data_IF_544990505086
#
_entry.id   IF_544990505086
#
_cell.length_a   1.000
_cell.length_b   1.000
_cell.length_c   1.000
_cell.angle_alpha   90.00
_cell.angle_beta   90.00
_cell.angle_gamma   90.00
#
_symmetry.space_group_name_H-M   'P 1'
#
loop_
_entity.id
_entity.type
_entity.pdbx_description
1 polymer ?
#
# COMPACT_ATOMS: atom_id res chain seq x y z
N UNK A 1 17.76 36.97 -10.66
CA UNK A 1 17.22 37.22 -9.99
C UNK A 1 16.40 35.39 -9.76
N UNK A 2 16.91 34.77 -9.07
CA UNK A 2 16.09 32.94 -9.64
C UNK A 2 15.89 32.79 -8.14
N UNK A 3 14.33 32.60 -8.50
CA UNK A 3 13.54 32.49 -7.26
C UNK A 3 13.86 30.59 -6.60
N UNK A 4 14.41 31.11 -5.28
CA UNK A 4 14.91 30.45 -4.07
C UNK A 4 13.45 29.57 -3.62
N UNK A 5 12.86 29.10 -4.48
CA UNK A 5 11.87 28.16 -3.70
C UNK A 5 12.13 27.03 -3.26
N UNK A 6 11.57 26.11 -2.50
CA UNK A 6 11.56 24.40 -1.99
C UNK A 6 10.69 23.94 -3.12
N UNK A 7 11.33 22.87 -3.66
CA UNK A 7 10.72 21.75 -4.18
C UNK A 7 9.27 21.53 -3.73
N UNK A 8 8.54 22.01 -4.80
CA UNK A 8 7.23 21.75 -4.31
C UNK A 8 6.77 20.04 -3.34
N UNK A 9 7.22 19.30 -4.29
CA UNK A 9 7.10 18.32 -3.67
C UNK A 9 7.13 18.41 -1.71
N UNK A 10 8.82 18.37 -1.69
CA UNK A 10 9.20 18.55 -0.47
C UNK A 10 8.22 19.78 0.39
N UNK A 11 7.91 21.04 -0.21
CA UNK A 11 6.61 21.63 0.50
C UNK A 11 5.83 20.90 0.75
N UNK A 12 5.16 20.37 -0.19
CA UNK A 12 3.83 19.06 0.10
C UNK A 12 3.79 18.24 1.25
N UNK A 13 5.21 17.38 1.44
CA UNK A 13 5.54 16.48 2.45
C UNK A 13 5.47 17.32 3.79
N UNK A 14 6.45 18.61 3.18
CA UNK A 14 6.51 19.22 5.25
C UNK A 14 4.98 19.62 5.62
N UNK A 15 4.35 20.26 4.62
CA UNK A 15 2.64 20.57 4.94
C UNK A 15 1.93 19.56 5.49
N UNK A 16 1.86 18.23 4.93
CA UNK A 16 1.22 17.53 5.13
C UNK A 16 1.63 16.46 6.42
N UNK A 17 3.05 16.83 7.05
CA UNK A 17 3.43 16.54 8.52
C UNK A 17 3.39 17.93 9.24
N UNK A 18 3.08 18.73 8.70
CA UNK A 18 2.96 19.88 10.01
C UNK A 18 1.43 20.11 10.19
N UNK A 19 0.74 19.48 8.98
CA UNK A 19 -0.93 19.98 8.85
C UNK A 19 -1.29 21.29 8.92
N UNK A 20 -0.66 22.39 8.60
CA UNK A 20 -0.64 23.32 8.53
C UNK A 20 0.34 24.11 7.24
N UNK A 21 0.11 25.10 6.40
CA UNK A 21 0.76 25.73 5.60
C UNK A 21 2.33 25.86 5.80
N UNK A 22 3.34 25.94 5.30
CA UNK A 22 4.47 26.11 5.36
C UNK A 22 4.98 27.56 5.15
N UNK A 23 5.50 28.40 6.38
CA UNK A 23 5.85 29.48 6.21
C UNK A 23 7.00 30.04 5.70
N UNK A 24 7.60 31.39 5.10
CA UNK A 24 8.50 31.72 4.20
C UNK A 24 9.57 31.55 5.42
N UNK A 25 9.80 32.03 6.55
CA UNK A 25 10.78 31.52 7.29
C UNK A 25 11.31 30.28 7.69
N UNK A 26 9.94 29.46 7.60
CA UNK A 26 10.86 27.70 7.67
C UNK A 26 10.82 27.09 6.37
N UNK A 27 10.41 27.89 5.31
CA UNK A 27 10.75 27.28 3.68
C UNK A 27 12.40 27.37 3.44
N UNK A 28 13.16 29.09 4.35
CA UNK A 28 14.38 28.98 4.15
C UNK A 28 15.39 28.33 5.42
N UNK A 29 14.88 27.90 6.44
CA UNK A 29 15.46 27.29 6.59
C UNK A 29 15.99 25.89 6.35
N UNK A 30 14.32 25.34 5.75
CA UNK A 30 14.72 23.59 4.91
C UNK A 30 15.71 24.15 3.86
N UNK A 31 15.40 24.79 2.86
CA UNK A 31 16.39 25.11 1.35
C UNK A 31 18.08 25.36 2.42
N UNK A 32 18.25 25.83 3.57
CA UNK A 32 20.00 26.10 4.24
C UNK A 32 20.31 24.14 4.23
N UNK A 33 19.53 23.84 4.73
CA UNK A 33 19.64 22.58 5.32
C UNK A 33 19.69 21.32 4.37
N UNK A 34 19.51 21.84 3.10
CA UNK A 34 19.32 20.81 1.99
C UNK A 34 20.57 20.18 1.54
N UNK A 35 21.62 19.23 1.48
CA UNK A 35 22.66 18.91 1.57
C UNK A 35 23.21 19.07 0.11
N UNK A 36 22.31 19.09 -0.73
CA UNK A 36 22.41 19.12 -2.65
C UNK A 36 23.24 20.62 -2.65
N UNK A 37 22.85 21.56 -2.18
CA UNK A 37 23.62 22.91 -2.15
C UNK A 37 24.76 23.62 -2.02
N UNK A 38 25.46 22.34 -1.01
CA UNK A 38 26.54 23.19 -0.35
C UNK A 38 27.76 21.94 -0.70
N UNK A 39 27.53 21.16 -2.19
CA UNK A 39 28.88 20.46 -2.85
C UNK A 39 29.54 21.70 -2.98
N UNK A 40 30.50 22.37 -2.59
CA UNK A 40 31.33 23.09 -2.42
C UNK A 40 32.07 23.47 -1.32
N UNK A 41 32.46 22.52 -0.36
CA UNK A 41 33.01 23.09 1.10
C UNK A 41 33.88 22.33 0.55
N UNK A 42 35.50 22.92 0.65
CA UNK A 42 36.96 22.35 -0.02
C UNK A 42 36.95 21.66 1.50
N UNK A 43 37.51 20.38 1.17
CA UNK A 43 38.60 19.83 2.78
C UNK A 43 39.73 20.67 3.00
N UNK A 44 39.88 20.70 4.32
CA UNK A 44 40.69 21.15 4.62
C UNK A 44 41.90 20.39 4.84
N UNK A 45 42.75 20.71 4.16
CA UNK A 45 44.45 20.02 4.56
C UNK A 45 45.40 20.70 5.22
N UNK A 46 46.19 19.47 6.28
CA UNK A 46 46.66 19.07 7.16
C UNK A 46 47.51 20.43 6.98
N UNK A 47 47.76 21.39 7.87
CA UNK A 47 48.66 22.15 8.14
C UNK A 47 48.74 23.13 9.75
N UNK A 48 50.25 23.58 10.17
CA UNK A 48 50.41 23.62 11.22
C UNK A 48 50.18 25.10 11.58
N UNK A 49 49.31 25.14 13.26
CA UNK A 49 50.12 25.91 13.91
C UNK A 49 49.52 27.70 13.74
N UNK A 50 49.00 27.91 15.37
CA UNK A 50 49.17 29.19 16.55
C UNK A 50 48.08 30.53 16.11
N UNK A 51 47.37 30.19 17.35
CA UNK A 51 46.75 31.30 18.02
C UNK A 51 46.30 32.59 17.86
N UNK A 52 44.72 32.39 18.70
CA UNK A 52 44.79 33.28 19.66
C UNK A 52 42.74 33.52 19.96
N UNK A 53 42.64 33.53 21.09
CA UNK A 53 41.38 34.16 21.79
C UNK A 53 39.57 34.20 20.96
N UNK A 54 38.88 33.09 21.31
CA UNK A 54 37.70 33.27 21.52
C UNK A 54 37.10 32.43 22.13
N UNK A 55 37.10 33.03 23.82
CA UNK A 55 36.35 31.67 24.29
C UNK A 55 34.89 31.19 23.85
N UNK A 56 34.18 30.18 23.74
CA UNK A 56 33.26 30.31 23.14
C UNK A 56 31.91 30.64 24.26
N UNK A 57 31.08 31.59 23.98
CA UNK A 57 29.57 32.04 24.61
C UNK A 57 29.26 30.29 25.41
N UNK A 58 29.08 30.63 26.69
CA UNK A 58 28.73 29.58 27.52
C UNK A 58 26.87 28.90 26.85
N UNK A 59 27.37 27.89 26.00
CA UNK A 59 25.92 28.02 24.89
C UNK A 59 24.59 27.48 26.35
N UNK A 60 23.90 28.23 25.84
CA UNK A 60 22.42 28.25 27.12
C UNK A 60 22.35 27.07 27.48
N UNK A 61 22.09 26.69 28.89
CA UNK A 61 22.33 25.43 29.25
C UNK A 61 21.13 24.26 28.66
N UNK A 62 21.13 23.65 27.53
CA UNK A 62 20.32 22.87 27.17
C UNK A 62 20.19 22.36 28.33
N UNK A 63 18.79 21.44 29.13
CA UNK A 63 18.72 20.56 30.01
C UNK A 63 19.52 18.92 30.30
N UNK A 64 20.41 19.32 31.08
CA UNK A 64 21.64 18.16 31.11
C UNK A 64 20.90 17.05 29.60
N UNK A 65 21.76 16.36 29.21
CA UNK A 65 20.92 15.18 28.19
C UNK A 65 20.73 13.88 29.24
N UNK A 66 21.24 14.44 30.68
CA UNK A 66 20.65 13.57 31.32
C UNK A 66 19.38 13.45 31.95
N UNK A 67 18.72 14.56 32.30
CA UNK A 67 17.16 15.24 32.09
C UNK A 67 16.48 14.82 31.41
N UNK A 68 17.11 15.12 29.76
CA UNK A 68 16.12 14.37 28.97
C UNK A 68 15.86 13.08 28.92
N UNK A 69 17.16 12.11 29.28
CA UNK A 69 16.80 10.63 29.08
C UNK A 69 15.83 10.08 30.48
N UNK A 70 15.89 11.39 31.63
CA UNK A 70 14.89 10.83 32.63
C UNK A 70 13.43 11.31 32.10
N UNK A 71 13.12 12.16 31.81
CA UNK A 71 12.30 12.75 31.01
C UNK A 71 11.58 11.70 30.21
N UNK A 72 12.56 11.26 28.98
CA UNK A 72 11.94 10.23 28.19
C UNK A 72 11.71 9.04 29.09
N UNK A 73 12.53 8.65 30.27
CA UNK A 73 12.03 7.13 31.04
C UNK A 73 10.28 7.75 31.41
N UNK A 74 10.16 8.69 31.99
CA UNK A 74 8.81 9.08 32.69
C UNK A 74 7.64 9.09 31.97
N UNK A 75 8.35 9.50 30.62
CA UNK A 75 7.22 9.64 29.13
C UNK A 75 6.93 8.48 28.99
N UNK A 76 8.01 7.39 28.76
CA UNK A 76 7.49 5.77 28.34
C UNK A 76 6.91 5.44 29.21
N UNK A 77 7.27 5.14 30.72
CA UNK A 77 6.73 4.78 31.21
C UNK A 77 5.22 4.75 31.96
N UNK A 78 4.97 6.44 31.73
CA UNK A 78 3.23 7.13 31.83
C UNK A 78 2.55 6.20 30.80
N UNK A 79 3.08 6.61 29.43
CA UNK A 79 2.51 6.28 28.34
C UNK A 79 2.34 4.13 28.09
N UNK A 80 3.34 3.86 28.94
CA UNK A 80 2.91 2.43 29.05
C UNK A 80 2.62 1.78 30.14
N UNK A 81 1.89 2.17 30.82
CA UNK A 81 0.88 2.27 31.64
C UNK A 81 -0.56 3.00 30.88
N UNK A 82 -0.23 4.05 30.37
CA UNK A 82 -1.89 4.56 29.14
C UNK A 82 -2.09 3.69 28.12
N UNK A 83 -1.04 2.76 27.70
CA UNK A 83 -1.40 1.48 26.50
C UNK A 83 -2.14 0.58 27.24
N UNK A 84 -1.61 -0.08 28.38
CA UNK A 84 -1.95 -0.99 29.24
C UNK A 84 -3.33 -0.74 29.82
N UNK A 85 -3.57 0.14 30.50
CA UNK A 85 -5.31 0.60 30.48
C UNK A 85 -5.80 1.06 29.67
N UNK A 86 -5.52 1.19 28.19
CA UNK A 86 -6.40 1.50 26.90
C UNK A 86 -6.83 0.10 26.45
N UNK A 87 -5.79 -1.21 26.23
CA UNK A 87 -5.97 -2.64 26.44
C UNK A 87 -6.69 -3.49 27.61
N UNK A 88 -7.06 -3.30 28.44
CA UNK A 88 -7.69 -3.14 29.42
C UNK A 88 -9.03 -3.10 29.25
N UNK A 89 -9.45 -1.59 28.76
CA UNK A 89 -10.39 -1.47 28.38
C UNK A 89 -11.14 -1.84 27.08
N UNK A 90 -10.30 -1.79 26.32
CA UNK A 90 -10.56 -2.79 24.73
C UNK A 90 -10.96 -4.02 25.16
N UNK A 91 -10.58 -4.95 26.05
CA UNK A 91 -10.51 -6.31 26.52
C UNK A 91 -12.10 -6.52 27.12
N UNK A 92 -12.08 -5.53 28.22
CA UNK A 92 -13.14 -5.35 29.12
C UNK A 92 -14.75 -5.28 27.94
N UNK A 93 -14.50 -4.26 26.81
CA UNK A 93 -15.42 -3.45 26.03
C UNK A 93 -15.92 -5.09 24.87
N UNK A 94 -14.74 -6.00 24.94
CA UNK A 94 -14.73 -7.12 23.89
C UNK A 94 -15.74 -8.47 24.77
N UNK A 95 -15.50 -8.52 25.89
CA UNK A 95 -15.85 -9.62 26.73
C UNK A 95 -17.22 -9.23 26.90
N UNK A 96 -17.80 -7.89 26.93
CA UNK A 96 -19.17 -7.34 27.22
C UNK A 96 -19.76 -7.72 25.56
N UNK A 97 -19.28 -7.26 24.69
CA UNK A 97 -19.67 -7.34 23.42
C UNK A 97 -20.33 -9.19 22.97
N UNK A 98 -19.31 -9.95 23.75
CA UNK A 98 -19.49 -10.86 23.24
C UNK A 98 -20.49 -11.50 24.47
N UNK A 99 -20.31 -11.56 25.54
CA UNK A 99 -21.54 -11.81 26.94
C UNK A 99 -23.01 -11.47 25.95
N UNK A 100 -23.24 -10.05 25.44
CA UNK A 100 -24.44 -9.64 25.10
C UNK A 100 -24.26 -10.59 23.72
N UNK A 101 -23.65 -11.02 22.86
CA UNK A 101 -23.94 -11.66 21.39
C UNK A 101 -24.21 -12.82 21.59
N UNK A 102 -24.07 -13.71 22.92
CA UNK A 102 -23.99 -15.01 23.43
C UNK A 102 -25.56 -14.95 23.70
N UNK A 103 -25.78 -14.06 24.58
CA UNK A 103 -27.03 -13.69 25.75
C UNK A 103 -28.51 -13.86 24.36
N UNK A 104 -27.90 -12.92 23.05
CA UNK A 104 -28.69 -13.03 22.46
C UNK A 104 -29.38 -14.27 21.33
N UNK A 105 -27.90 -14.69 20.88
CA UNK A 105 -28.24 -15.96 20.70
C UNK A 105 -28.81 -17.21 21.60
N UNK A 106 -28.47 -17.27 22.49
CA UNK A 106 -29.35 -18.19 23.73
C UNK A 106 -31.04 -17.57 23.54
N UNK A 107 -31.48 -16.58 23.18
CA UNK A 107 -32.70 -15.81 23.41
C UNK A 107 -33.13 -15.86 21.87
N UNK A 108 -32.29 -16.13 21.13
CA UNK A 108 -33.05 -16.79 19.35
C UNK A 108 -33.10 -18.30 19.54
N UNK A 109 -32.41 -19.13 19.99
CA UNK A 109 -32.94 -20.08 20.23
C UNK A 109 -33.47 -20.97 21.10
N UNK A 110 -34.35 -20.40 22.55
CA UNK A 110 -35.13 -19.95 22.82
C UNK A 110 -36.48 -20.08 22.08
N UNK A 111 -36.41 -18.86 21.16
CA UNK A 111 -37.27 -18.69 20.44
C UNK A 111 -37.85 -19.33 19.35
N UNK A 112 -36.31 -20.08 18.86
CA UNK A 112 -36.82 -21.37 17.68
C UNK A 112 -37.27 -22.53 18.20
N UNK A 113 -36.57 -22.91 19.53
CA UNK A 113 -37.46 -23.63 20.30
C UNK A 113 -38.81 -23.83 20.72
N UNK A 114 -39.10 -22.73 21.16
CA UNK A 114 -40.98 -22.55 21.26
C UNK A 114 -41.35 -22.34 20.42
N UNK A 115 -40.77 -22.24 18.44
CA UNK A 115 -41.81 -21.76 17.88
C UNK A 115 -41.58 -23.47 17.30
N UNK A 116 -40.73 -24.79 17.47
CA UNK A 116 -40.31 -26.03 16.82
C UNK A 116 -41.33 -26.73 18.04
N UNK A 117 -41.27 -26.71 19.34
CA UNK A 117 -42.42 -27.29 20.28
C UNK A 117 -43.72 -26.83 19.80
N UNK A 118 -44.35 -25.60 19.14
CA UNK A 118 -45.50 -25.08 18.94
C UNK A 118 -46.63 -25.67 17.60
N UNK A 119 -45.20 -26.45 17.29
CA UNK A 119 -45.27 -27.15 15.71
C UNK A 119 -45.60 -28.68 15.68
N UNK A 120 -45.58 -29.18 17.02
CA UNK A 120 -46.09 -30.35 17.46
C UNK A 120 -47.18 -30.98 16.94
N UNK A 121 -46.99 -32.00 15.93
CA UNK A 121 -48.42 -32.06 15.18
C UNK A 121 -49.12 -33.48 16.24
N UNK A 122 -50.63 -33.29 16.19
CA UNK A 122 -51.37 -34.07 16.98
C UNK A 122 -51.24 -35.49 16.18
N UNK A 123 -50.51 -36.58 16.47
CA UNK A 123 -49.91 -37.78 16.33
C UNK A 123 -51.34 -38.36 15.41
N UNK A 124 -52.36 -38.05 15.08
CA UNK A 124 -53.50 -38.52 14.17
C UNK A 124 -53.73 -37.75 13.22
N UNK A 125 -53.08 -37.15 12.20
CA UNK A 125 -53.53 -36.61 10.73
C UNK A 125 -52.70 -37.09 9.48
N UNK A 126 -53.53 -37.74 8.45
CA UNK A 126 -53.08 -38.15 7.53
C UNK A 126 -51.63 -37.86 7.04
N UNK A 127 -50.87 -38.59 6.44
CA UNK A 127 -50.08 -38.77 5.14
C UNK A 127 -49.87 -37.66 3.89
N UNK A 128 -51.13 -36.29 4.39
CA UNK A 128 -51.34 -35.80 2.83
C UNK A 128 -50.80 -34.78 2.96
N UNK A 129 -49.98 -34.22 3.67
CA UNK A 129 -49.35 -32.96 3.85
C UNK A 129 -48.21 -32.88 3.04
N UNK A 130 -47.45 -34.23 3.91
CA UNK A 130 -45.90 -35.04 3.25
C UNK A 130 -45.79 -34.70 2.03
N UNK A 131 -46.30 -35.09 1.45
CA UNK A 131 -46.43 -35.49 -0.73
C UNK A 131 -46.63 -33.53 -0.82
N UNK A 132 -47.31 -32.95 -0.36
CA UNK A 132 -47.24 -31.76 -0.91
C UNK A 132 -45.99 -30.69 -0.42
N UNK A 133 -45.60 -31.12 0.84
CA UNK A 133 -44.38 -30.56 1.28
C UNK A 133 -43.08 -31.39 0.24
N UNK A 134 -43.52 -32.21 0.22
CA UNK A 134 -42.08 -32.92 -0.62
C UNK A 134 -42.10 -32.37 -1.93
N UNK A 135 -43.26 -32.19 -2.88
CA UNK A 135 -43.40 -31.81 -4.00
C UNK A 135 -43.11 -29.89 -4.34
N UNK A 136 -43.21 -28.96 -2.81
CA UNK A 136 -42.92 -27.65 -3.07
C UNK A 136 -41.66 -27.81 -2.56
N UNK A 137 -41.10 -28.81 -2.17
CA UNK A 137 -39.80 -28.79 -2.07
C UNK A 137 -38.80 -29.16 -3.02
N UNK A 138 -39.28 -30.12 -3.93
CA UNK A 138 -38.65 -30.28 -5.22
C UNK A 138 -38.51 -29.65 -6.13
N UNK A 139 -39.85 -28.63 -6.23
CA UNK A 139 -40.37 -27.05 -6.92
C UNK A 139 -38.98 -26.19 -6.71
N UNK A 140 -38.83 -25.67 -5.22
CA UNK A 140 -38.15 -25.14 -4.80
C UNK A 140 -36.57 -25.59 -5.13
N UNK A 141 -36.36 -26.74 -4.69
CA UNK A 141 -35.08 -27.15 -5.82
C UNK A 141 -34.54 -26.99 -7.00
N UNK A 142 -35.53 -27.02 -7.48
CA UNK A 142 -35.71 -26.67 -9.47
C UNK A 142 -35.24 -25.82 -9.39
N UNK A 143 -35.89 -24.46 -8.93
CA UNK A 143 -35.57 -23.14 -9.11
C UNK A 143 -34.23 -22.38 -9.02
N UNK A 144 -34.06 -23.07 -7.33
CA UNK A 144 -32.59 -22.91 -7.25
C UNK A 144 -31.26 -23.47 -7.82
N UNK A 145 -31.86 -24.44 -8.55
CA UNK A 145 -30.73 -25.02 -9.77
C UNK A 145 -30.64 -24.55 -10.64
N UNK A 146 -31.71 -23.82 -11.17
CA UNK A 146 -31.84 -23.08 -12.53
C UNK A 146 -31.15 -21.67 -11.83
N UNK A 147 -31.34 -20.90 -11.19
CA UNK A 147 -30.59 -20.09 -10.50
C UNK A 147 -29.50 -19.96 -9.90
N UNK A 148 -28.81 -20.86 -9.43
CA UNK A 148 -27.23 -21.20 -9.63
C UNK A 148 -26.96 -21.32 -10.73
N UNK A 149 -27.38 -22.26 -11.53
CA UNK A 149 -26.96 -22.08 -13.30
C UNK A 149 -26.75 -21.12 -13.82
N UNK A 150 -27.84 -20.15 -14.05
CA UNK A 150 -27.94 -18.78 -14.12
C UNK A 150 -26.66 -17.79 -13.84
N UNK A 151 -26.23 -17.67 -12.38
CA UNK A 151 -25.44 -17.07 -11.11
C UNK A 151 -23.44 -17.70 -12.44
N UNK A 152 -23.73 -18.93 -12.30
CA UNK A 152 -22.71 -19.37 -12.90
C UNK A 152 -22.26 -19.19 -14.34
N UNK A 153 -23.13 -19.18 -15.03
CA UNK A 153 -22.54 -18.60 -16.19
C UNK A 153 -22.23 -16.88 -16.54
N UNK A 154 -23.30 -16.47 -15.34
CA UNK A 154 -22.81 -14.81 -15.76
C UNK A 154 -21.71 -14.92 -15.09
N UNK A 155 -20.76 -15.35 -13.98
CA UNK A 155 -19.81 -15.37 -13.32
C UNK A 155 -18.80 -15.27 -14.27
N UNK A 156 -18.58 -17.00 -15.01
CA UNK A 156 -17.83 -17.00 -15.65
C UNK A 156 -17.34 -16.51 -17.19
N UNK A 157 -19.07 -15.85 -17.49
CA UNK A 157 -18.80 -14.88 -18.29
C UNK A 157 -18.15 -13.73 -17.68
N UNK A 158 -18.04 -12.88 -16.65
CA UNK A 158 -17.85 -11.74 -16.23
C UNK A 158 -16.17 -11.68 -15.76
N UNK A 159 -15.55 -13.50 -15.71
CA UNK A 159 -14.41 -13.96 -15.28
C UNK A 159 -13.66 -13.46 -16.85
N UNK A 160 -14.14 -14.36 -18.25
CA UNK A 160 -13.50 -14.09 -19.46
C UNK A 160 -13.28 -13.00 -19.67
N UNK A 161 -14.24 -11.98 -19.57
CA UNK A 161 -14.53 -10.55 -19.93
C UNK A 161 -13.15 -9.54 -19.38
N UNK A 162 -13.29 -9.41 -18.31
CA UNK A 162 -12.13 -9.31 -16.79
C UNK A 162 -10.81 -8.90 -17.06
N UNK A 163 -10.87 -10.92 -17.63
CA UNK A 163 -9.41 -11.25 -17.39
C UNK A 163 -8.66 -10.76 -19.14
N UNK A 164 -9.75 -10.74 -20.36
CA UNK A 164 -9.79 -10.60 -21.48
C UNK A 164 -9.50 -9.20 -22.10
N UNK A 165 -9.87 -8.50 -21.53
CA UNK A 165 -10.18 -6.81 -21.78
C UNK A 165 -8.57 -6.17 -21.68
N UNK A 166 -8.31 -6.95 -20.13
CA UNK A 166 -7.31 -6.16 -19.67
C UNK A 166 -6.10 -6.98 -20.33
N UNK A 167 -6.29 -7.66 -21.00
CA UNK A 167 -5.24 -8.06 -21.60
C UNK A 167 -5.32 -7.72 -23.05
N UNK A 168 -6.55 -7.56 -23.59
CA UNK A 168 -6.60 -6.21 -24.56
C UNK A 168 -6.01 -5.01 -25.01
N UNK A 169 -6.57 -4.67 -23.61
CA UNK A 169 -5.93 -2.83 -23.27
C UNK A 169 -4.81 -3.31 -23.36
N UNK A 170 -3.70 -4.09 -22.55
CA UNK A 170 -2.47 -4.32 -22.84
C UNK A 170 -1.79 -4.44 -24.06
N UNK A 171 -2.55 -5.00 -24.94
CA UNK A 171 -2.08 -5.31 -26.09
C UNK A 171 -2.03 -4.46 -27.33
N UNK A 172 -2.73 -3.85 -26.90
CA UNK A 172 -3.76 -2.76 -27.42
C UNK A 172 -1.97 -1.35 -27.59
N UNK A 173 -2.22 -0.88 -26.29
CA UNK A 173 -0.95 -0.32 -25.69
C UNK A 173 0.38 -0.63 -26.08
N UNK A 174 0.77 -1.56 -26.43
CA UNK A 174 2.11 -2.11 -26.57
C UNK A 174 2.45 -2.44 -28.36
N UNK A 175 1.19 -2.41 -28.91
CA UNK A 175 0.85 -2.04 -30.38
C UNK A 175 1.11 -0.71 -30.71
N UNK A 176 0.34 0.15 -30.67
CA UNK A 176 0.35 1.69 -30.00
C UNK A 176 1.91 1.99 -30.36
N UNK A 177 2.09 1.43 -28.80
CA UNK A 177 3.66 1.52 -28.24
C UNK A 177 4.65 1.39 -29.67
N UNK A 178 4.76 0.25 -30.49
CA UNK A 178 5.68 -0.36 -31.71
C UNK A 178 5.29 1.12 -32.57
N UNK A 179 3.93 0.79 -33.00
CA UNK A 179 3.81 1.52 -34.21
C UNK A 179 3.93 3.11 -34.25
N UNK A 180 4.33 3.79 -32.80
CA UNK A 180 4.80 4.90 -33.22
C UNK A 180 6.31 4.97 -32.79
N UNK A 181 6.69 3.62 -32.17
CA UNK A 181 8.34 3.16 -32.60
C UNK A 181 8.74 3.10 -33.97
N UNK A 182 7.41 2.70 -34.59
CA UNK A 182 8.01 2.12 -36.35
C UNK A 182 7.56 3.72 -37.22
N UNK A 183 6.82 4.99 -36.49
CA UNK A 183 6.81 6.00 -37.02
C UNK A 183 7.85 6.73 -37.13
N UNK A 184 8.66 6.56 -35.80
CA UNK A 184 9.66 7.76 -35.50
C UNK A 184 10.86 6.67 -36.05
N UNK A 185 10.91 5.85 -36.33
CA UNK A 185 12.19 5.29 -37.24
C UNK A 185 11.94 5.71 -38.65
N UNK A 186 10.72 5.40 -39.55
CA UNK A 186 10.32 6.14 -40.50
C UNK A 186 10.29 7.18 -40.93
N UNK A 187 9.50 7.86 -39.79
CA UNK A 187 9.91 9.59 -40.05
C UNK A 187 11.04 10.18 -39.40
N UNK A 188 12.48 9.53 -39.31
CA UNK A 188 13.37 10.10 -39.02
C UNK A 188 14.42 10.13 -40.81
N UNK A 189 14.13 11.83 -41.41
CA UNK A 189 14.67 11.96 -42.65
C UNK A 189 16.03 11.28 -42.73
N UNK A 190 15.52 10.82 -43.83
CA UNK A 190 16.86 10.43 -44.42
C UNK A 190 17.70 11.05 -44.59
N UNK A 191 18.95 12.19 -43.70
CA UNK A 191 19.73 12.56 -43.56
C UNK A 191 21.16 11.81 -43.60
N UNK A 192 21.38 11.91 -44.60
CA UNK A 192 22.87 11.43 -45.12
C UNK A 192 24.03 10.34 -44.41
N UNK A 193 23.26 9.36 -45.19
CA UNK A 193 24.55 8.53 -45.80
C UNK A 193 25.63 9.50 -46.70
N UNK A 194 26.50 9.44 -45.89
CA UNK A 194 28.39 9.06 -46.64
C UNK A 194 29.26 9.37 -45.69
N UNK A 195 30.56 8.17 -45.93
CA UNK A 195 31.02 7.94 -44.52
C UNK A 195 32.87 8.35 -44.99
N UNK A 196 33.57 8.01 -44.14
CA UNK A 196 34.95 7.56 -44.24
C UNK A 196 35.73 8.91 -43.55
N UNK A 197 36.43 8.48 -42.23
CA UNK A 197 37.38 8.25 -42.24
C UNK A 197 38.08 8.06 -41.05
N UNK A 198 38.64 6.94 -40.41
CA UNK A 198 39.95 6.61 -39.74
C UNK A 198 39.87 7.42 -37.94
N UNK A 199 40.44 6.25 -37.16
CA UNK A 199 41.33 5.15 -37.11
C UNK A 199 41.16 5.22 -35.44
N UNK A 200 41.28 4.34 -34.89
CA UNK A 200 41.82 3.11 -33.54
C UNK A 200 41.33 4.37 -32.10
N UNK A 201 40.76 3.47 -31.65
CA UNK A 201 41.75 2.68 -30.51
C UNK A 201 40.75 1.40 -29.86
N UNK A 202 41.58 0.50 -29.50
CA UNK A 202 40.87 -0.68 -28.18
C UNK A 202 39.77 -1.20 -28.08
N UNK A 203 38.69 -2.44 -28.31
CA UNK A 203 39.51 -3.91 -27.82
C UNK A 203 38.97 -3.96 -26.87
N UNK A 204 38.41 -4.93 -26.62
CA UNK A 204 37.69 -6.00 -25.21
C UNK A 204 35.89 -5.84 -25.03
N UNK A 205 34.75 -6.72 -24.50
CA UNK A 205 35.62 -8.03 -25.05
C UNK A 205 33.70 -8.84 -25.14
N UNK A 206 33.74 -10.28 -25.23
CA UNK A 206 33.50 -11.23 -24.97
C UNK A 206 31.48 -11.02 -25.29
N UNK A 207 31.06 -11.61 -26.12
CA UNK A 207 29.55 -12.33 -25.63
C UNK A 207 29.87 -13.40 -27.16
N UNK A 208 30.38 -14.26 -27.16
CA UNK A 208 30.06 -15.33 -28.37
C UNK A 208 29.95 -16.57 -27.62
N UNK A 209 28.75 -17.45 -27.52
CA UNK A 209 29.02 -18.53 -27.33
C UNK A 209 27.74 -19.11 -27.55
N UNK A 210 27.31 -19.97 -28.46
CA UNK A 210 26.39 -20.69 -28.65
C UNK A 210 26.65 -22.45 -28.36
N UNK A 211 25.99 -23.42 -27.52
CA UNK A 211 26.43 -24.64 -27.45
C UNK A 211 25.15 -25.45 -27.25
N UNK A 212 24.76 -25.98 -27.38
CA UNK A 212 23.44 -27.23 -27.71
C UNK A 212 23.11 -28.12 -26.47
N UNK A 213 22.26 -28.47 -26.24
CA UNK A 213 21.55 -29.81 -25.29
C UNK A 213 22.28 -30.45 -25.55
N UNK A 214 21.94 -31.21 -24.75
CA UNK A 214 22.52 -33.19 -24.47
C UNK A 214 21.91 -33.60 -23.38
N UNK A 215 21.17 -34.39 -23.83
CA UNK A 215 19.99 -35.58 -22.98
C UNK A 215 21.53 -36.32 -22.80
N UNK A 216 20.82 -37.29 -21.40
CA UNK A 216 21.39 -38.29 -21.12
C UNK A 216 20.82 -38.43 -19.38
#
# INVERSE_FOLDING_TARGET
MSDDALDPLLRQFAEKRLGRPLEPAEERALLERLPGRHAAQPAPAAGAATQASAAPPPLPRLKTRQEAREQVKHFLQLNQQKAYEKMRGILQTIDAQNETTLGMLASEQQKVSGVLDAHEPPDDAPASGAADIQDSTREALAVIGEQLTGLIRQEIDACFRHYVDSLAERLAVRLDAIDERLQRIGARPAELHEPAAAVTAAAASVHDTPGPASME
#
